data_IF_226730501573
#
_entry.id   IF_226730501573
#
_cell.length_a   1.000
_cell.length_b   1.000
_cell.length_c   1.000
_cell.angle_alpha   90.00
_cell.angle_beta   90.00
_cell.angle_gamma   90.00
#
_symmetry.space_group_name_H-M   'P 1'
#
loop_
_entity.id
_entity.type
_entity.pdbx_description
1 polymer ?
#
# COMPACT_ATOMS: atom_id res chain seq x y z
N UNK A 1 11.10 16.31 -15.96
CA UNK A 1 10.22 16.47 -15.30
C UNK A 1 9.11 15.98 -15.09
N UNK A 2 8.09 16.13 -16.25
CA UNK A 2 6.65 15.70 -15.70
C UNK A 2 6.60 14.41 -15.44
N UNK A 3 7.15 13.12 -15.83
CA UNK A 3 7.10 12.09 -15.97
C UNK A 3 7.15 11.39 -14.88
N UNK A 4 8.31 12.23 -13.78
CA UNK A 4 8.87 11.69 -12.43
C UNK A 4 7.39 12.09 -11.01
N UNK A 5 7.14 13.65 -11.67
CA UNK A 5 5.93 14.36 -10.62
C UNK A 5 4.74 13.21 -11.22
N UNK A 6 4.16 12.61 -11.72
CA UNK A 6 3.39 11.64 -12.31
C UNK A 6 3.48 10.06 -11.65
N UNK A 7 4.76 10.18 -11.87
CA UNK A 7 4.84 8.74 -10.79
C UNK A 7 4.89 9.01 -9.38
N UNK A 8 5.38 9.53 -9.10
CA UNK A 8 5.32 10.22 -7.61
C UNK A 8 3.38 9.81 -6.88
N UNK A 9 3.26 10.80 -8.07
CA UNK A 9 1.72 10.88 -7.18
C UNK A 9 0.66 9.50 -7.60
N UNK A 10 0.94 8.74 -8.57
CA UNK A 10 0.38 7.30 -8.68
C UNK A 10 0.86 6.58 -7.56
N UNK A 11 2.60 6.52 -7.03
CA UNK A 11 2.83 5.43 -5.82
C UNK A 11 2.04 6.08 -4.57
N UNK A 12 1.99 7.39 -4.84
CA UNK A 12 1.56 7.79 -3.40
C UNK A 12 0.24 7.55 -3.01
N UNK A 13 -0.82 7.84 -3.96
CA UNK A 13 -2.42 6.84 -4.11
C UNK A 13 -2.30 5.48 -4.21
N UNK A 14 -1.76 4.69 -4.83
CA UNK A 14 -1.31 3.62 -4.51
C UNK A 14 -1.30 3.08 -2.92
N UNK A 15 -0.27 3.64 -2.33
CA UNK A 15 0.38 3.39 -1.03
C UNK A 15 -0.99 4.09 0.04
N UNK A 16 -2.16 4.79 -0.02
CA UNK A 16 -2.86 5.42 0.28
C UNK A 16 -3.94 4.37 0.18
N UNK A 17 -4.12 4.18 -0.70
CA UNK A 17 -5.53 2.44 -1.37
C UNK A 17 -5.19 1.15 -0.36
N UNK A 18 -3.84 0.94 -0.74
CA UNK A 18 -3.50 -0.40 0.12
C UNK A 18 -3.61 -0.18 1.67
N UNK A 19 -2.87 0.96 1.93
CA UNK A 19 -3.13 1.08 3.48
C UNK A 19 -4.36 1.07 4.02
N UNK A 20 -5.50 1.98 2.87
CA UNK A 20 -6.83 1.90 3.79
C UNK A 20 -7.33 0.41 3.82
N UNK A 21 -7.16 -0.36 3.06
CA UNK A 21 -7.55 -1.75 2.50
C UNK A 21 -7.11 -2.28 3.54
N UNK A 22 -6.11 -2.43 3.98
CA UNK A 22 -4.83 -3.53 4.91
C UNK A 22 -5.90 -3.10 6.04
N UNK A 23 -6.11 -1.78 6.61
CA UNK A 23 -6.59 -1.47 7.87
C UNK A 23 -8.05 -1.73 8.39
N UNK A 24 -8.70 -2.00 6.71
CA UNK A 24 -10.67 -2.55 6.96
C UNK A 24 -10.36 -3.77 7.12
N UNK A 25 -9.30 -4.84 6.03
CA UNK A 25 -8.67 -5.96 6.49
C UNK A 25 -8.44 -6.14 7.94
N UNK A 26 -7.47 -5.51 8.30
CA UNK A 26 -7.49 -5.67 10.12
C UNK A 26 -8.75 -5.52 10.93
N UNK A 27 -9.19 -4.83 10.40
CA UNK A 27 -11.01 -4.42 11.54
C UNK A 27 -11.57 -5.82 11.11
N UNK A 28 -12.11 -6.27 9.80
CA UNK A 28 -12.40 -7.57 9.89
C UNK A 28 -12.19 -8.99 10.52
N UNK A 29 -10.70 -9.08 10.47
CA UNK A 29 -10.05 -10.21 11.33
C UNK A 29 -10.26 -9.97 12.93
N UNK A 30 -10.73 -8.79 12.74
CA UNK A 30 -10.20 -8.88 14.52
C UNK A 30 -11.90 -8.94 14.92
N UNK A 31 -12.75 -8.29 13.82
CA UNK A 31 -14.39 -8.91 13.99
C UNK A 31 -14.83 -10.11 13.97
N UNK A 32 -13.64 -11.09 13.16
CA UNK A 32 -13.79 -12.45 13.04
C UNK A 32 -12.60 -13.36 12.88
N UNK A 33 -11.85 -13.36 13.78
CA UNK A 33 -10.71 -14.22 13.68
C UNK A 33 -10.65 -15.68 12.81
N UNK A 34 -11.90 -15.99 12.43
CA UNK A 34 -11.96 -17.71 11.52
C UNK A 34 -11.72 -17.55 10.38
N UNK A 35 -12.44 -16.30 9.52
CA UNK A 35 -11.63 -15.60 8.43
C UNK A 35 -10.41 -15.35 8.05
N UNK A 36 -9.79 -15.55 7.14
CA UNK A 36 -8.02 -15.24 7.07
C UNK A 36 -8.45 -14.17 6.29
N UNK A 37 -8.70 -13.18 6.34
CA UNK A 37 -8.91 -11.82 5.41
C UNK A 37 -7.04 -11.25 5.02
N UNK A 38 -6.22 -11.10 6.23
CA UNK A 38 -4.92 -10.76 5.94
C UNK A 38 -4.30 -12.15 5.28
N UNK A 39 -3.94 -13.25 5.13
CA UNK A 39 -3.37 -14.30 4.67
C UNK A 39 -4.38 -14.17 2.69
N UNK A 40 -5.61 -13.67 2.81
CA UNK A 40 -5.85 -13.51 1.38
C UNK A 40 -5.37 -12.05 0.57
N UNK A 41 -5.01 -11.58 1.63
CA UNK A 41 -4.81 -9.69 1.75
C UNK A 41 -3.19 -9.71 1.06
N UNK A 42 -2.62 -10.82 1.60
CA UNK A 42 -1.19 -10.58 1.72
C UNK A 42 -0.58 -9.70 0.38
N UNK A 43 -1.02 -9.79 -0.52
CA UNK A 43 -0.92 -9.35 -1.55
C UNK A 43 -0.45 -7.52 -1.73
N UNK A 44 -1.68 -7.16 -1.14
CA UNK A 44 -1.82 -5.87 -0.88
C UNK A 44 -0.43 -5.25 -0.06
N UNK A 45 -0.40 -6.07 0.96
CA UNK A 45 0.95 -5.84 1.69
C UNK A 45 2.36 -5.61 1.03
N UNK A 46 2.34 -6.35 0.07
CA UNK A 46 3.68 -6.29 -1.01
C UNK A 46 3.57 -5.33 -1.53
N UNK A 47 2.20 -4.96 -2.76
CA UNK A 47 2.02 -3.58 -3.02
C UNK A 47 2.28 -2.64 -2.84
N UNK A 48 1.77 -2.51 -1.30
CA UNK A 48 2.22 -1.13 -0.30
C UNK A 48 3.48 -0.99 -0.28
N UNK A 49 4.40 -2.18 0.12
CA UNK A 49 5.89 -2.82 0.43
C UNK A 49 6.69 -1.94 -0.42
N UNK A 50 6.38 -2.18 -1.48
CA UNK A 50 6.78 -2.00 -3.11
C UNK A 50 6.62 -0.68 -3.57
N UNK A 51 5.49 -0.07 -3.57
CA UNK A 51 5.26 1.42 -3.81
C UNK A 51 5.74 2.03 -2.75
N UNK A 52 5.83 1.93 -1.52
CA UNK A 52 6.42 2.91 -0.70
C UNK A 52 8.21 2.85 -0.73
N UNK A 53 8.66 1.96 -1.17
CA UNK A 53 9.91 1.98 -1.23
C UNK A 53 10.40 2.46 -2.57
N UNK A 54 9.74 2.28 -3.14
CA UNK A 54 9.88 3.06 -4.64
C UNK A 54 9.68 4.76 -5.17
N UNK A 55 8.70 5.08 -3.70
CA UNK A 55 8.84 6.44 -3.45
C UNK A 55 9.70 7.25 -2.72
N UNK A 56 9.83 6.29 -1.69
CA UNK A 56 10.87 6.79 -0.44
C UNK A 56 12.29 6.94 -1.55
N UNK A 57 13.16 6.08 -2.73
CA UNK A 57 13.98 5.87 -3.16
C UNK A 57 13.79 7.59 -4.28
N UNK A 58 12.37 7.33 -5.29
CA UNK A 58 12.07 8.58 -5.87
C UNK A 58 12.25 10.18 -5.00
N UNK A 59 11.96 10.35 -3.71
CA UNK A 59 11.65 11.46 -2.54
C UNK A 59 12.83 11.83 -2.62
N UNK A 60 13.94 10.83 -1.87
CA UNK A 60 15.46 10.65 -1.59
C UNK A 60 16.68 11.22 -2.18
N UNK A 61 16.31 11.53 -3.72
CA UNK A 61 17.41 11.36 -5.11
C UNK A 61 16.79 13.37 -4.71
N UNK A 62 16.65 14.26 -3.90
CA UNK A 62 16.37 15.48 -4.07
C UNK A 62 17.65 16.01 -3.01
#
# INVERSE_FOLDING_TARGET
MKIRRWIRIILSHICIVCSAALLAVQVLDWFNPFMDFLGHARFLLIILCVSAFFLSVEQGDV
#
